data_IF_897645274150
#
_entry.id   IF_897645274150
#
_cell.length_a   1.000
_cell.length_b   1.000
_cell.length_c   1.000
_cell.angle_alpha   90.00
_cell.angle_beta   90.00
_cell.angle_gamma   90.00
#
_symmetry.space_group_name_H-M   'P 1'
#
loop_
_entity.id
_entity.type
_entity.pdbx_description
1 polymer ?
#
# COMPACT_ATOMS: atom_id res chain seq x y z
N UNK A 1 -8.18 -11.96 -7.99
CA UNK A 1 -8.73 -11.04 -6.59
C UNK A 1 -6.91 -10.40 -5.91
N UNK A 2 -6.39 -11.13 -5.67
CA UNK A 2 -5.25 -10.60 -5.15
C UNK A 2 -4.08 -9.77 -6.32
N UNK A 3 -4.11 -10.44 -7.17
CA UNK A 3 -3.34 -9.20 -8.57
C UNK A 3 -3.79 -8.43 -8.61
N UNK A 4 -5.50 -8.15 -9.07
CA UNK A 4 -5.84 -6.91 -9.16
C UNK A 4 -5.55 -5.97 -7.73
N UNK A 5 -6.03 -6.26 -6.94
CA UNK A 5 -5.24 -5.66 -5.35
C UNK A 5 -3.82 -5.06 -5.50
N UNK A 6 -2.80 -5.70 -6.43
CA UNK A 6 -1.54 -5.11 -6.75
C UNK A 6 -1.32 -4.56 -7.32
N UNK A 7 -2.04 -4.52 -8.55
CA UNK A 7 -1.97 -3.66 -9.52
C UNK A 7 -2.34 -2.20 -8.84
N UNK A 8 -3.89 -2.51 -8.50
CA UNK A 8 -4.48 -1.01 -7.75
C UNK A 8 -3.30 -0.76 -6.43
N UNK A 9 -2.62 -1.21 -5.76
CA UNK A 9 -1.68 -0.61 -4.77
C UNK A 9 -0.36 -0.10 -5.39
N UNK A 10 -0.08 -0.63 -6.59
CA UNK A 10 1.11 -0.02 -7.35
C UNK A 10 0.42 1.16 -8.10
N UNK A 11 -0.82 1.49 -8.65
CA UNK A 11 -0.98 2.47 -9.15
C UNK A 11 -1.38 3.42 -7.79
N UNK A 12 -1.91 3.41 -6.47
CA UNK A 12 -1.77 4.28 -5.59
C UNK A 12 -0.18 4.99 -5.39
N UNK A 13 0.40 4.33 -5.10
CA UNK A 13 2.06 4.42 -4.66
C UNK A 13 2.51 5.52 -5.61
N UNK A 14 2.16 4.89 -7.02
CA UNK A 14 3.12 5.53 -7.94
C UNK A 14 2.69 7.61 -7.71
N UNK A 15 1.24 7.38 -7.58
CA UNK A 15 0.55 8.81 -7.29
C UNK A 15 0.99 9.52 -6.12
N UNK A 16 1.62 9.22 -5.38
CA UNK A 16 2.26 9.32 -4.23
C UNK A 16 0.96 8.93 -2.69
N UNK A 17 -0.47 8.50 -3.03
CA UNK A 17 -1.36 8.23 -1.76
C UNK A 17 -0.51 7.57 -0.64
N UNK A 18 -1.22 7.91 0.18
CA UNK A 18 -1.44 7.03 1.37
C UNK A 18 -2.01 5.98 1.80
N UNK A 19 -1.41 4.72 1.74
CA UNK A 19 -2.40 3.61 1.85
C UNK A 19 -2.68 3.02 3.60
N UNK A 20 -3.44 2.42 3.83
CA UNK A 20 -3.44 2.56 5.03
C UNK A 20 -3.95 0.78 5.25
N UNK A 21 -3.34 -0.29 6.38
CA UNK A 21 -4.35 -1.41 6.18
C UNK A 21 -5.74 -1.43 5.88
N UNK A 22 -6.56 -0.61 6.60
CA UNK A 22 -8.17 -0.32 6.24
C UNK A 22 -8.51 -0.09 4.64
N UNK A 23 -7.86 0.57 4.13
CA UNK A 23 -7.98 0.80 2.71
C UNK A 23 -7.76 -0.13 1.87
N UNK A 24 -6.43 -0.69 2.06
CA UNK A 24 -6.17 -2.15 1.59
C UNK A 24 -7.23 -3.57 1.39
N UNK A 25 -7.80 -3.17 2.99
CA UNK A 25 -8.70 -4.09 3.59
C UNK A 25 -10.13 -4.45 2.72
N UNK A 26 -10.46 -2.89 2.54
CA UNK A 26 -11.37 -2.69 1.91
C UNK A 26 -11.85 -2.91 0.47
N UNK A 27 -10.68 -2.75 -0.08
CA UNK A 27 -10.40 -2.76 -1.41
C UNK A 27 -10.69 -4.14 -1.83
N UNK A 28 -9.69 -4.71 -0.99
CA UNK A 28 -9.49 -6.41 -1.31
C UNK A 28 -11.44 -6.96 -0.99
N UNK A 29 -12.03 -7.04 -0.15
CA UNK A 29 -13.48 -7.10 -0.52
C UNK A 29 -14.01 -6.87 -1.54
N UNK A 30 -14.02 -4.91 -1.71
CA UNK A 30 -14.74 -4.89 -3.32
C UNK A 30 -14.52 -5.52 -3.96
N UNK A 31 -13.35 -5.97 -4.35
CA UNK A 31 -12.31 -6.89 -5.74
C UNK A 31 -13.13 -8.19 -5.33
N UNK A 32 -13.23 -8.63 -4.15
CA UNK A 32 -13.74 -9.97 -4.00
C UNK A 32 -15.26 -10.29 -4.56
N UNK A 33 -15.93 -9.42 -3.78
CA UNK A 33 -17.35 -9.40 -4.16
C UNK A 33 -17.80 -8.97 -5.79
N UNK A 34 -16.93 -8.07 -6.44
CA UNK A 34 -16.93 -7.85 -7.96
C UNK A 34 -16.36 -9.55 -8.83
N UNK A 35 -15.88 -9.79 -8.59
CA UNK A 35 -15.75 -11.40 -8.69
C UNK A 35 -16.80 -12.46 -8.75
N UNK A 36 -17.03 -12.58 -7.41
CA UNK A 36 -18.21 -13.00 -6.95
C UNK A 36 -19.37 -13.02 -8.16
N UNK A 37 -19.40 -11.71 -8.04
CA UNK A 37 -20.81 -10.97 -9.15
C UNK A 37 -20.62 -11.59 -10.64
N UNK A 38 -19.17 -11.52 -11.01
CA UNK A 38 -18.72 -11.71 -12.69
C UNK A 38 -19.16 -13.56 -13.07
N UNK A 39 -19.10 -14.19 -11.89
CA UNK A 39 -19.02 -15.74 -12.25
C UNK A 39 -20.24 -16.35 -12.04
N UNK A 40 -20.81 -17.19 -13.78
CA UNK A 40 -22.13 -17.64 -12.98
C UNK A 40 -22.17 -18.60 -12.31
N UNK A 41 -23.25 -18.27 -11.62
CA UNK A 41 -23.28 -19.13 -9.92
C UNK A 41 -23.47 -20.60 -10.41
N UNK A 42 -22.24 -21.28 -10.77
CA UNK A 42 -22.07 -23.04 -10.60
C UNK A 42 -22.12 -23.49 -9.24
N UNK A 43 -23.20 -23.98 -8.93
CA UNK A 43 -23.44 -24.87 -7.87
C UNK A 43 -22.09 -24.64 -6.43
N UNK A 44 -23.18 -24.54 -5.57
CA UNK A 44 -23.00 -24.84 -3.90
C UNK A 44 -21.93 -24.89 -3.44
N UNK A 45 -21.12 -23.70 -3.50
CA UNK A 45 -20.42 -23.36 -2.28
C UNK A 45 -20.33 -21.93 -1.89
N UNK A 46 -21.70 -21.72 -0.61
CA UNK A 46 -22.08 -20.86 0.41
C UNK A 46 -21.76 -19.33 -0.15
N UNK A 47 -22.74 -18.62 -0.35
CA UNK A 47 -23.04 -17.35 -0.03
C UNK A 47 -23.60 -17.60 1.69
N UNK A 48 -22.47 -17.96 2.17
CA UNK A 48 -22.47 -17.81 3.71
C UNK A 48 -21.32 -16.47 4.14
N UNK A 49 -22.08 -16.34 5.28
CA UNK A 49 -21.45 -14.77 6.06
C UNK A 49 -19.49 -14.89 6.63
N UNK A 50 -19.44 -16.28 5.84
CA UNK A 50 -17.57 -16.47 6.02
C UNK A 50 -17.21 -15.91 4.71
N UNK A 51 -17.78 -14.62 3.89
CA UNK A 51 -17.80 -14.04 2.73
C UNK A 51 -15.52 -13.41 3.39
N UNK A 52 -14.56 -13.66 2.49
CA UNK A 52 -13.50 -13.15 2.13
C UNK A 52 -12.84 -11.93 3.40
N UNK A 53 -12.55 -12.59 4.72
CA UNK A 53 -12.43 -11.91 5.69
C UNK A 53 -11.03 -11.34 5.21
N UNK A 54 -11.04 -10.27 4.82
CA UNK A 54 -9.80 -9.64 4.75
C UNK A 54 -9.33 -9.29 5.94
N UNK A 55 -8.83 -10.03 6.74
CA UNK A 55 -8.14 -10.38 7.87
C UNK A 55 -7.08 -9.80 8.70
N UNK A 56 -5.97 -9.16 9.66
CA UNK A 56 -4.71 -9.00 9.89
C UNK A 56 -4.03 -9.84 9.08
N UNK A 57 -4.25 -11.52 9.47
CA UNK A 57 -3.54 -12.48 8.97
C UNK A 57 -3.02 -12.66 7.61
N UNK A 58 -4.45 -12.44 6.77
CA UNK A 58 -4.68 -12.19 5.59
C UNK A 58 -3.85 -11.06 5.06
N UNK A 59 -4.13 -9.56 5.37
CA UNK A 59 -3.11 -8.46 5.09
C UNK A 59 -1.56 -8.77 4.75
N UNK A 60 -1.07 -9.33 6.24
CA UNK A 60 0.37 -9.75 7.16
C UNK A 60 0.78 -10.59 5.40
N UNK A 61 0.07 -11.97 4.93
CA UNK A 61 -0.11 -12.85 4.18
C UNK A 61 0.02 -11.83 2.68
N UNK A 62 -0.04 -11.25 2.38
CA UNK A 62 -0.29 -10.23 1.54
C UNK A 62 0.72 -9.76 0.96
N UNK A 63 1.35 -8.43 1.82
CA UNK A 63 2.39 -7.92 2.49
C UNK A 63 3.53 -9.02 2.06
N UNK A 64 3.94 -9.65 2.54
CA UNK A 64 4.99 -10.84 2.54
C UNK A 64 4.90 -11.14 1.04
N UNK A 65 4.08 -11.30 0.33
CA UNK A 65 4.11 -11.89 -0.69
C UNK A 65 4.01 -11.22 -2.36
N UNK A 66 3.79 -10.10 -2.03
CA UNK A 66 4.40 -8.73 -2.50
C UNK A 66 5.22 -8.15 -2.70
N UNK A 67 5.61 -8.02 -1.55
CA UNK A 67 6.96 -7.10 -1.29
C UNK A 67 6.41 -5.88 -0.42
N UNK A 68 4.99 -5.41 -0.58
CA UNK A 68 4.38 -4.31 -0.15
C UNK A 68 5.26 -3.67 1.51
N UNK A 69 6.03 -2.78 1.48
CA UNK A 69 6.98 -2.44 2.93
C UNK A 69 6.33 -1.13 3.51
N UNK A 70 5.65 0.05 2.42
CA UNK A 70 5.21 1.27 2.56
C UNK A 70 3.78 1.66 2.94
N UNK A 71 3.19 0.51 3.45
CA UNK A 71 1.65 0.92 4.25
C UNK A 71 1.65 1.26 5.22
N UNK A 72 1.39 2.67 5.66
CA UNK A 72 1.17 3.59 6.93
C UNK A 72 -0.30 2.54 8.02
N UNK A 73 0.84 2.03 8.80
CA UNK A 73 -0.29 1.46 9.97
C UNK A 73 -0.67 2.35 10.78
N UNK A 74 -1.91 2.09 10.66
CA UNK A 74 -2.45 3.38 12.37
C UNK A 74 -1.27 3.37 13.46
N UNK A 75 -0.84 4.20 13.86
CA UNK A 75 -0.02 4.96 14.41
C UNK A 75 1.68 5.00 14.08
N UNK A 76 2.20 4.90 12.36
CA UNK A 76 2.98 5.33 11.84
C UNK A 76 2.89 6.42 11.12
N UNK A 77 2.42 7.69 11.58
CA UNK A 77 2.49 8.97 10.61
C UNK A 77 4.24 8.15 9.73
N UNK A 78 4.47 7.66 8.39
CA UNK A 78 5.83 8.16 7.83
C UNK A 78 5.35 9.63 7.46
N UNK A 79 5.51 10.38 8.67
CA UNK A 79 6.72 11.76 8.60
C UNK A 79 7.82 11.97 7.57
N UNK A 80 7.50 12.02 6.46
CA UNK A 80 8.65 12.38 5.28
C UNK A 80 8.48 14.10 6.28
N UNK A 81 9.47 14.35 7.19
CA UNK A 81 9.88 15.56 7.62
C UNK A 81 10.27 16.68 6.82
N UNK A 82 9.42 17.07 5.30
CA UNK A 82 9.96 17.48 4.14
C UNK A 82 11.16 18.83 4.93
N UNK A 83 10.36 19.41 5.95
CA UNK A 83 11.50 20.36 6.64
C UNK A 83 12.86 19.86 6.84
N UNK A 84 12.57 18.87 7.59
CA UNK A 84 14.39 18.15 7.43
C UNK A 84 15.22 17.34 6.19
N UNK A 85 14.44 16.97 4.99
CA UNK A 85 14.88 17.26 3.94
C UNK A 85 15.08 18.02 3.15
N UNK A 86 14.76 18.95 3.16
CA UNK A 86 15.05 20.49 3.27
C UNK A 86 15.87 20.96 3.47
N UNK A 87 15.96 21.37 4.93
CA UNK A 87 17.44 21.55 6.00
C UNK A 87 18.50 20.40 5.75
N UNK A 88 18.76 19.57 5.03
CA UNK A 88 19.05 18.60 4.76
C UNK A 88 20.33 18.89 3.12
N UNK A 89 19.10 19.13 2.53
CA UNK A 89 19.92 19.68 1.15
C UNK A 89 20.61 20.70 1.16
N UNK A 90 19.97 22.26 2.01
CA UNK A 90 20.91 23.18 2.21
C UNK A 90 21.95 22.60 2.96
N UNK A 91 22.15 21.94 4.02
CA UNK A 91 23.47 22.19 4.63
C UNK A 91 24.40 21.20 3.58
N UNK A 92 24.04 20.09 2.76
CA UNK A 92 24.48 19.58 2.11
C UNK A 92 24.98 20.51 0.62
N UNK A 93 24.43 21.29 0.54
CA UNK A 93 24.73 22.32 -0.10
C UNK A 93 26.14 23.25 0.13
N UNK A 94 25.62 23.71 1.16
CA UNK A 94 26.82 23.87 1.27
C UNK A 94 28.64 23.63 1.87
N UNK A 95 28.19 22.05 2.31
CA UNK A 95 29.21 21.56 2.12
C UNK A 95 30.08 21.04 1.09
N UNK A 96 29.53 20.92 0.13
CA UNK A 96 29.49 20.95 -1.19
C UNK A 96 30.68 22.21 -2.23
N UNK A 97 30.07 23.03 -1.73
CA UNK A 97 30.54 24.62 -2.12
C UNK A 97 32.31 24.74 -0.99
N UNK A 98 31.84 24.39 0.29
CA UNK A 98 32.51 24.77 1.02
C UNK A 98 33.74 23.53 0.43
N UNK A 99 33.82 22.17 0.10
CA UNK A 99 34.96 21.41 -0.10
C UNK A 99 35.04 21.43 -1.50
N UNK A 100 34.75 22.33 -2.53
CA UNK A 100 35.13 22.51 -3.82
C UNK A 100 34.76 21.67 -4.55
N UNK A 101 33.87 20.84 -4.04
CA UNK A 101 33.43 19.57 -4.62
C UNK A 101 32.92 19.96 -6.29
N UNK A 102 32.93 20.45 -7.07
CA UNK A 102 32.00 20.63 -8.40
C UNK A 102 31.67 19.57 -8.72
N UNK A 103 30.01 19.50 -9.39
CA UNK A 103 29.48 18.37 -9.91
C UNK A 103 29.86 17.83 -10.79
#
# INVERSE_FOLDING_TARGET
>A
MKKLLMVWVTEKQIKGDTLTQGIICEKARAIYGDLLNQTPRTSTDEASEDSFKASRGWFDNFRKRTGIYSVVRHGEAASSDVKAAEDYLETFSELIEANGYIP
#
